data_IF_411983668029
#
_entry.id   IF_411983668029
#
_cell.length_a   1.000
_cell.length_b   1.000
_cell.length_c   1.000
_cell.angle_alpha   90.00
_cell.angle_beta   90.00
_cell.angle_gamma   90.00
#
_symmetry.space_group_name_H-M   'P 1'
#
loop_
_entity.id
_entity.type
_entity.pdbx_description
1 polymer ?
#
# COMPACT_ATOMS: atom_id res chain seq x y z
N UNK A 1 4.73 -24.91 4.75
CA UNK A 1 3.83 -23.93 4.44
C UNK A 1 4.73 -22.65 4.01
N UNK A 2 4.42 -21.74 3.10
CA UNK A 2 5.08 -20.76 2.70
C UNK A 2 4.68 -19.09 3.47
N UNK A 3 5.36 -18.36 3.57
CA UNK A 3 4.99 -16.76 4.12
C UNK A 3 5.15 -15.72 2.98
N UNK A 4 4.43 -14.88 3.33
CA UNK A 4 4.35 -13.33 2.51
C UNK A 4 5.32 -12.26 3.37
N UNK A 5 6.30 -11.52 2.59
CA UNK A 5 6.88 -10.36 3.29
C UNK A 5 5.93 -9.22 3.65
N UNK A 6 5.86 -8.70 4.22
CA UNK A 6 4.61 -7.21 4.58
C UNK A 6 5.75 -6.42 5.01
N UNK A 7 5.63 -5.21 4.99
CA UNK A 7 6.42 -3.83 5.19
C UNK A 7 6.49 -3.64 7.11
N UNK A 8 5.91 -4.52 7.73
CA UNK A 8 5.94 -5.50 9.39
C UNK A 8 7.08 -6.48 9.65
N UNK A 9 7.16 -7.25 8.57
CA UNK A 9 7.42 -8.60 8.46
C UNK A 9 6.90 -9.70 7.58
N UNK A 10 7.58 -11.10 7.92
CA UNK A 10 7.36 -11.91 7.60
C UNK A 10 5.55 -12.55 8.16
N UNK A 11 4.70 -12.62 7.57
CA UNK A 11 3.35 -13.49 7.78
C UNK A 11 2.93 -14.63 6.98
N UNK A 12 2.66 -15.76 7.68
CA UNK A 12 2.21 -16.89 6.87
C UNK A 12 1.47 -17.10 6.16
N UNK A 13 1.16 -18.00 5.50
CA UNK A 13 0.34 -17.97 3.88
C UNK A 13 -1.22 -18.15 4.07
N UNK A 14 -1.46 -19.06 5.48
CA UNK A 14 -2.43 -19.76 6.27
C UNK A 14 -2.96 -18.12 6.99
N UNK A 15 -2.49 -17.13 7.14
CA UNK A 15 -3.00 -15.67 8.10
C UNK A 15 -2.86 -14.76 7.14
N UNK A 16 -2.97 -14.68 6.07
CA UNK A 16 -2.97 -13.85 4.74
C UNK A 16 -4.32 -13.27 4.44
N UNK A 17 -5.40 -13.94 5.19
CA UNK A 17 -6.77 -13.50 4.90
C UNK A 17 -7.49 -13.01 3.47
N UNK A 18 -8.19 -11.94 3.71
CA UNK A 18 -8.91 -11.47 2.20
C UNK A 18 -7.92 -10.26 1.83
N UNK A 19 -7.71 -10.14 0.46
CA UNK A 19 -6.65 -9.28 0.12
C UNK A 19 -7.04 -8.02 -1.41
N UNK A 20 -7.14 -7.03 -0.81
CA UNK A 20 -6.62 -6.36 -2.01
C UNK A 20 -5.71 -6.57 -3.11
N UNK A 21 -5.86 -6.99 -3.86
CA UNK A 21 -4.37 -7.38 -4.93
C UNK A 21 -3.65 -6.09 -5.71
N UNK A 22 -4.34 -5.35 -5.53
CA UNK A 22 -3.74 -3.65 -6.47
C UNK A 22 -4.14 -2.43 -6.10
N UNK A 23 -3.46 -1.86 -5.13
CA UNK A 23 -3.81 -0.78 -4.58
C UNK A 23 -2.83 0.41 -4.31
N UNK A 24 -2.96 1.83 -4.14
CA UNK A 24 -2.04 2.51 -3.81
C UNK A 24 -2.50 3.61 -2.68
N UNK A 25 -1.88 3.46 -1.77
CA UNK A 25 -1.98 3.57 -0.55
C UNK A 25 -1.62 5.04 -0.77
N UNK A 26 -0.62 5.36 -0.85
CA UNK A 26 0.33 6.49 -1.38
C UNK A 26 0.93 6.73 -2.56
N UNK A 27 0.54 7.83 -2.99
CA UNK A 27 1.16 7.42 -4.92
C UNK A 27 1.64 9.21 -5.36
N UNK A 28 2.63 9.61 -5.67
CA UNK A 28 2.41 11.12 -6.08
C UNK A 28 2.90 10.63 -8.05
N UNK A 29 1.79 10.67 -9.02
CA UNK A 29 1.85 10.56 -10.18
C UNK A 29 1.65 12.08 -10.97
N UNK A 30 1.37 12.78 -9.85
CA UNK A 30 0.94 14.91 -10.09
C UNK A 30 2.72 15.15 -10.93
N UNK A 31 3.75 14.42 -10.61
CA UNK A 31 5.10 14.96 -11.22
C UNK A 31 4.76 15.00 -12.97
N UNK A 32 3.81 13.92 -13.13
CA UNK A 32 3.77 13.33 -14.42
C UNK A 32 2.58 14.32 -15.32
N UNK A 33 1.49 13.58 -14.42
CA UNK A 33 0.35 14.15 -14.38
C UNK A 33 0.17 15.84 -15.08
N UNK A 34 0.50 16.35 -14.07
CA UNK A 34 0.18 17.88 -13.70
C UNK A 34 -1.51 18.04 -13.07
N UNK A 35 -1.72 16.92 -12.65
CA UNK A 35 -3.27 16.61 -12.02
C UNK A 35 -2.91 16.53 -10.48
N UNK A 36 -3.49 17.69 -10.17
CA UNK A 36 -2.97 16.99 -8.24
C UNK A 36 -4.33 16.06 -7.67
N UNK A 37 -5.68 15.89 -8.25
CA UNK A 37 -6.02 15.08 -7.88
C UNK A 37 -5.47 13.10 -8.35
N UNK A 38 -4.25 13.06 -8.72
CA UNK A 38 -3.09 12.32 -9.08
C UNK A 38 -1.98 12.16 -8.02
N UNK A 39 -2.50 12.60 -6.20
CA UNK A 39 -1.05 12.83 -5.58
C UNK A 39 -1.71 12.30 -4.53
N UNK A 40 -1.75 11.45 -3.94
CA UNK A 40 -2.01 10.91 -2.75
C UNK A 40 -1.28 10.74 -1.90
N UNK A 41 -1.38 11.87 -0.49
CA UNK A 41 -0.45 12.39 0.07
C UNK A 41 -0.28 12.64 1.48
N UNK A 42 -2.02 12.63 1.80
CA UNK A 42 -2.68 12.61 3.39
C UNK A 42 -2.37 10.90 4.04
N UNK A 43 -1.71 10.81 4.67
CA UNK A 43 -1.49 9.43 5.62
C UNK A 43 -2.38 9.46 6.49
N UNK A 44 -2.91 10.70 7.08
CA UNK A 44 -4.14 10.44 8.10
C UNK A 44 -5.18 9.90 7.63
N UNK A 45 -5.87 10.77 6.59
CA UNK A 45 -6.84 10.38 5.77
C UNK A 45 -6.56 8.70 4.84
N UNK A 46 -5.48 7.89 4.96
CA UNK A 46 -5.27 6.94 3.84
C UNK A 46 -5.35 6.00 5.54
N UNK A 47 -4.94 6.14 6.57
CA UNK A 47 -5.49 5.29 7.63
C UNK A 47 -6.65 5.46 7.96
N UNK A 48 -7.64 6.44 7.81
CA UNK A 48 -8.95 6.43 8.30
C UNK A 48 -9.49 5.96 7.08
N UNK A 49 -9.51 5.80 5.65
CA UNK A 49 -10.02 5.15 5.15
C UNK A 49 -9.79 3.32 5.18
N UNK A 50 -8.22 3.30 5.24
CA UNK A 50 -8.04 1.86 5.32
C UNK A 50 -8.71 0.88 6.62
N UNK A 51 -8.83 1.76 7.91
CA UNK A 51 -9.67 1.45 9.13
C UNK A 51 -11.18 1.20 9.06
N UNK A 52 -11.99 1.86 7.92
CA UNK A 52 -13.17 1.55 7.39
C UNK A 52 -12.88 -0.31 6.73
N UNK A 53 -12.12 -0.67 6.73
CA UNK A 53 -11.38 -2.07 5.99
C UNK A 53 -11.33 -3.23 7.04
N UNK A 54 -11.13 -2.61 8.53
CA UNK A 54 -11.37 -3.75 9.41
C UNK A 54 -12.57 -4.24 10.05
N UNK A 55 -13.88 -3.92 9.66
CA UNK A 55 -15.01 -4.23 9.58
C UNK A 55 -15.21 -5.59 8.78
N UNK A 56 -14.71 -6.25 8.60
CA UNK A 56 -14.46 -7.02 6.86
C UNK A 56 -13.28 -7.74 6.99
N UNK A 57 -13.43 -8.69 5.97
CA UNK A 57 -12.67 -9.93 6.43
C UNK A 57 -11.69 -10.12 5.69
N UNK A 58 -11.20 -8.52 5.45
CA UNK A 58 -10.27 -8.28 4.51
C UNK A 58 -8.78 -8.30 5.76
N UNK A 59 -7.77 -8.92 5.31
CA UNK A 59 -6.64 -8.43 6.08
C UNK A 59 -5.46 -7.96 6.00
N UNK A 60 -5.05 -7.88 4.21
CA UNK A 60 -3.98 -7.72 3.79
C UNK A 60 -4.76 -6.72 2.30
N UNK A 61 -3.38 -6.08 2.43
CA UNK A 61 -3.37 -4.99 1.11
C UNK A 61 -2.08 -5.23 0.63
N UNK A 62 -2.04 -5.04 -0.91
CA UNK A 62 -1.06 -4.80 -1.80
C UNK A 62 -0.28 -3.45 -2.50
N UNK A 63 0.61 -3.08 -1.84
CA UNK A 63 0.24 -1.20 -2.65
C UNK A 63 1.71 -1.74 -3.55
N UNK A 64 0.98 -1.06 -5.00
CA UNK A 64 2.00 -1.18 -6.50
C UNK A 64 2.47 -0.49 -6.74
N UNK A 65 2.65 0.43 -5.58
CA UNK A 65 3.36 2.21 -6.16
C UNK A 65 4.94 1.31 -5.86
N UNK A 66 5.32 1.68 -7.64
CA UNK A 66 6.88 1.13 -7.67
C UNK A 66 7.60 2.38 -7.89
N UNK A 67 8.83 2.26 -8.19
CA UNK A 67 9.84 3.63 -8.66
C UNK A 67 9.31 4.33 -9.43
N UNK A 68 9.51 5.54 -9.51
CA UNK A 68 8.59 6.26 -10.21
C UNK A 68 7.05 7.23 -10.10
N UNK A 69 6.64 6.06 -8.83
CA UNK A 69 5.19 6.48 -8.07
C UNK A 69 5.41 7.13 -7.25
N UNK A 70 6.30 7.40 -6.47
CA UNK A 70 6.80 8.09 -5.44
C UNK A 70 6.91 7.55 -3.86
N UNK A 71 7.10 6.02 -4.27
CA UNK A 71 7.01 4.52 -3.07
C UNK A 71 7.54 5.29 -1.92
N UNK A 72 7.17 5.39 -1.00
CA UNK A 72 7.75 5.07 0.45
C UNK A 72 7.31 4.08 1.80
N UNK A 73 8.42 2.90 1.93
CA UNK A 73 8.14 2.38 2.47
C UNK A 73 7.89 2.62 4.00
N UNK A 74 8.79 3.76 4.82
CA UNK A 74 8.72 3.93 6.36
C UNK A 74 7.17 4.52 5.93
N UNK A 75 6.57 5.03 5.80
CA UNK A 75 4.92 5.37 5.32
C UNK A 75 4.09 4.59 5.05
N UNK A 76 4.53 3.61 4.51
CA UNK A 76 3.65 1.83 4.34
C UNK A 76 3.63 1.16 6.22
N UNK A 77 4.95 1.24 6.27
CA UNK A 77 5.15 0.42 7.63
C UNK A 77 4.41 1.54 9.08
N UNK A 78 4.46 2.84 8.90
CA UNK A 78 3.43 3.23 9.77
C UNK A 78 1.96 2.83 9.91
N UNK A 79 1.28 3.12 8.40
CA UNK A 79 -0.25 3.01 7.69
C UNK A 79 -0.14 1.27 8.81
N UNK A 80 0.31 0.55 8.34
CA UNK A 80 0.44 -1.25 8.49
C UNK A 80 0.33 -1.45 10.08
N UNK A 81 1.03 -0.42 10.81
CA UNK A 81 1.14 -0.03 12.29
C UNK A 81 -0.01 0.50 12.98
N UNK A 82 -0.36 1.59 12.22
CA UNK A 82 -1.67 2.19 12.37
C UNK A 82 -2.94 1.86 12.18
N UNK A 83 -3.55 0.57 11.26
CA UNK A 83 -4.49 0.13 10.54
C UNK A 83 -4.47 -0.98 11.45
N UNK A 84 -3.29 -1.72 11.43
CA UNK A 84 -3.46 -3.26 11.72
C UNK A 84 -3.58 -4.60 10.35
N UNK A 85 -3.50 -4.06 9.59
CA UNK A 85 -3.50 -4.50 8.21
C UNK A 85 -2.17 -5.02 8.24
N UNK A 86 -2.09 -5.98 6.80
CA UNK A 86 -0.68 -6.94 6.38
C UNK A 86 -0.62 -5.55 5.07
N UNK A 87 0.74 -5.17 4.77
CA UNK A 87 0.60 -4.45 3.91
C UNK A 87 2.19 -5.02 2.58
N UNK A 88 1.76 -5.81 1.87
CA UNK A 88 2.84 -6.04 0.78
C UNK A 88 2.96 -4.85 -0.18
N UNK A 89 4.38 -4.49 0.17
CA UNK A 89 4.95 -3.59 -0.91
C UNK A 89 5.57 -4.17 -2.35
N UNK A 90 4.82 -3.28 -3.36
CA UNK A 90 5.60 -3.88 -4.65
C UNK A 90 7.05 -3.50 -4.74
N UNK A 91 7.74 -4.15 -5.95
CA UNK A 91 8.67 -3.16 -6.11
C UNK A 91 9.18 -3.08 -7.75
N UNK A 92 10.11 -2.99 -8.51
CA UNK A 92 10.66 -2.72 -9.56
C UNK A 92 10.39 -1.53 -10.04
N UNK A 93 9.95 -1.03 -11.17
CA UNK A 93 9.79 0.18 -12.21
C UNK A 93 8.78 0.58 -12.36
N UNK A 94 8.33 1.86 -12.41
CA UNK A 94 7.37 2.15 -13.81
C UNK A 94 7.77 2.35 -14.90
N UNK A 95 6.49 2.80 -15.79
CA UNK A 95 6.90 2.86 -17.14
C UNK A 95 7.64 4.38 -17.31
N UNK A 96 8.63 4.81 -18.59
CA UNK A 96 8.94 5.61 -18.93
C UNK A 96 7.92 6.78 -19.40
N UNK A 97 8.23 7.76 -19.16
CA UNK A 97 7.07 9.05 -20.04
C UNK A 97 6.92 8.71 -21.56
N UNK A 98 6.11 8.94 -22.19
CA UNK A 98 5.87 8.75 -23.50
C UNK A 98 5.99 10.48 -24.52
#
# INVERSE_FOLDING_TARGET
MGSIVTVTGEVPSADIGAILMHEHIMCDLYRISGNSDHLLDDVDLAITELRHLAATPLRTVVDVTSVGLGRDLQTLREIALATGLNIVAGCGWYRDPY
#
